data_IF_362048123395
#
_entry.id   IF_362048123395
#
_cell.length_a   1.000
_cell.length_b   1.000
_cell.length_c   1.000
_cell.angle_alpha   90.00
_cell.angle_beta   90.00
_cell.angle_gamma   90.00
#
_symmetry.space_group_name_H-M   'P 1'
#
loop_
_entity.id
_entity.type
_entity.pdbx_description
1 polymer ?
#
# COMPACT_ATOMS: atom_id res chain seq x y z
N UNK A 1 -22.13 30.08 14.21
CA UNK A 1 -23.43 29.01 14.33
C UNK A 1 -25.18 29.61 14.95
N UNK A 2 -25.92 29.68 13.70
CA UNK A 2 -27.28 30.37 14.30
C UNK A 2 -27.75 29.40 15.43
N UNK A 3 -28.72 29.87 15.79
CA UNK A 3 -29.75 29.46 16.80
C UNK A 3 -30.55 27.98 16.33
N UNK A 4 -30.83 28.33 14.76
CA UNK A 4 -31.33 27.31 14.00
C UNK A 4 -30.87 25.95 14.18
N UNK A 5 -29.08 25.94 13.71
CA UNK A 5 -28.14 24.98 13.55
C UNK A 5 -28.55 23.82 15.04
N UNK A 6 -28.72 24.68 16.29
CA UNK A 6 -28.67 24.09 17.63
C UNK A 6 -30.15 23.20 17.69
N UNK A 7 -31.17 23.89 17.30
CA UNK A 7 -32.75 23.28 16.98
C UNK A 7 -32.43 22.07 16.27
N UNK A 8 -31.97 21.79 15.42
CA UNK A 8 -31.51 20.46 14.33
C UNK A 8 -31.02 19.31 14.92
N UNK A 9 -30.15 19.92 15.61
CA UNK A 9 -29.33 18.65 16.16
C UNK A 9 -29.71 18.11 17.01
N UNK A 10 -31.03 18.29 18.28
CA UNK A 10 -31.82 18.05 19.18
C UNK A 10 -32.52 16.91 18.33
N UNK A 11 -33.42 17.37 17.23
CA UNK A 11 -34.43 16.49 16.45
C UNK A 11 -33.76 15.43 15.92
N UNK A 12 -32.56 15.54 15.60
CA UNK A 12 -31.84 14.30 14.69
C UNK A 12 -31.68 12.96 16.08
N UNK A 13 -31.73 13.15 17.09
CA UNK A 13 -31.38 12.44 18.37
C UNK A 13 -32.64 11.76 18.48
N UNK A 14 -33.35 11.75 17.79
CA UNK A 14 -34.48 11.20 18.16
C UNK A 14 -35.76 10.81 17.26
N UNK A 15 -35.17 10.03 16.03
CA UNK A 15 -35.91 9.40 14.93
C UNK A 15 -35.08 8.03 14.25
N UNK A 16 -35.20 7.33 14.48
CA UNK A 16 -35.85 6.11 14.13
C UNK A 16 -34.19 5.57 13.50
N UNK A 17 -33.85 4.61 14.80
CA UNK A 17 -32.56 3.90 14.72
C UNK A 17 -33.57 2.56 14.20
N UNK A 18 -33.84 1.96 13.32
CA UNK A 18 -34.77 0.89 12.18
C UNK A 18 -33.25 -0.26 12.85
N UNK A 19 -33.73 -1.13 13.14
CA UNK A 19 -32.91 -2.56 13.60
C UNK A 19 -33.43 -3.70 12.24
N UNK A 20 -32.57 -4.16 11.40
CA UNK A 20 -33.24 -5.25 10.65
C UNK A 20 -32.35 -6.23 11.60
N UNK A 21 -33.77 -7.10 12.22
CA UNK A 21 -33.49 -8.45 13.22
C UNK A 21 -32.93 -9.35 12.05
N UNK A 22 -32.84 -9.44 10.84
CA UNK A 22 -32.23 -10.63 10.18
C UNK A 22 -30.95 -10.65 9.95
N UNK A 23 -30.38 -8.87 9.79
CA UNK A 23 -28.84 -9.37 9.62
C UNK A 23 -27.82 -8.30 10.43
N UNK A 24 -28.68 -8.30 11.93
CA UNK A 24 -27.70 -7.27 12.48
C UNK A 24 -27.26 -6.36 12.04
N UNK A 25 -27.88 -5.31 11.59
CA UNK A 25 -27.16 -4.11 10.50
C UNK A 25 -28.09 -2.94 10.85
N UNK A 26 -27.47 -1.73 11.54
CA UNK A 26 -27.71 -0.65 11.81
C UNK A 26 -27.85 0.50 10.70
N UNK A 27 -29.07 1.57 10.32
CA UNK A 27 -28.85 2.14 9.25
C UNK A 27 -29.97 3.49 9.38
N UNK A 28 -29.59 4.54 9.36
CA UNK A 28 -30.23 5.85 9.57
C UNK A 28 -30.45 6.37 7.97
N UNK A 29 -32.31 5.99 8.40
CA UNK A 29 -32.64 6.03 6.78
C UNK A 29 -32.65 8.13 6.71
N UNK A 30 -31.58 8.34 6.04
CA UNK A 30 -31.62 9.97 5.41
C UNK A 30 -32.67 10.44 4.58
N UNK A 31 -32.95 9.53 3.69
CA UNK A 31 -33.70 9.92 2.43
C UNK A 31 -35.01 10.36 2.32
N UNK A 32 -35.52 9.93 3.46
CA UNK A 32 -37.11 10.30 3.86
C UNK A 32 -37.11 11.68 4.41
N UNK A 33 -35.92 11.76 5.30
CA UNK A 33 -35.73 13.12 5.88
C UNK A 33 -35.37 14.18 4.73
N UNK A 34 -34.18 14.31 4.01
CA UNK A 34 -34.01 14.94 3.08
C UNK A 34 -35.30 15.48 1.80
N UNK A 35 -36.20 14.46 1.57
CA UNK A 35 -37.17 14.52 0.79
C UNK A 35 -38.00 15.17 1.25
N UNK A 36 -38.66 15.10 2.56
CA UNK A 36 -39.49 16.08 3.04
C UNK A 36 -38.85 18.03 3.16
N UNK A 37 -37.18 17.65 3.24
CA UNK A 37 -36.74 19.51 2.95
C UNK A 37 -37.17 19.85 1.54
N UNK A 38 -36.91 19.20 0.91
CA UNK A 38 -37.00 19.23 -0.31
C UNK A 38 -38.37 19.92 -0.56
N UNK A 39 -39.48 19.23 -0.67
CA UNK A 39 -40.66 19.45 -0.46
C UNK A 39 -41.03 21.03 0.11
N UNK A 40 -40.68 21.21 1.34
CA UNK A 40 -40.82 22.47 2.35
C UNK A 40 -39.68 23.14 1.11
N UNK A 41 -38.81 23.14 0.35
CA UNK A 41 -38.46 24.20 -0.38
C UNK A 41 -38.92 24.62 -1.39
N UNK A 42 -39.46 23.77 -1.82
CA UNK A 42 -40.39 23.78 -3.18
C UNK A 42 -41.37 24.46 -2.90
N UNK A 43 -42.09 24.20 -1.76
CA UNK A 43 -43.74 25.28 -1.15
C UNK A 43 -43.38 26.54 -0.89
N UNK A 44 -41.70 26.73 -1.13
CA UNK A 44 -41.54 27.99 -0.74
C UNK A 44 -41.04 29.25 -1.29
N UNK A 45 -41.33 28.68 -2.69
CA UNK A 45 -41.06 29.34 -4.24
C UNK A 45 -39.29 29.28 -4.36
N UNK A 46 -38.21 28.77 -3.32
CA UNK A 46 -37.06 29.12 -3.23
C UNK A 46 -36.45 27.84 -4.16
N UNK A 47 -36.48 28.20 -5.75
CA UNK A 47 -36.04 27.25 -6.88
C UNK A 47 -34.64 27.78 -6.35
N UNK A 48 -33.54 28.32 -6.40
CA UNK A 48 -32.19 28.65 -6.32
C UNK A 48 -31.35 28.43 -5.43
N UNK A 49 -32.12 27.81 -3.73
CA UNK A 49 -31.57 26.88 -3.27
C UNK A 49 -32.08 25.59 -3.63
N UNK A 50 -32.84 25.29 -3.68
CA UNK A 50 -33.30 23.90 -4.21
C UNK A 50 -32.47 23.22 -5.32
N UNK A 51 -32.16 23.71 -6.37
CA UNK A 51 -31.60 23.29 -7.00
C UNK A 51 -29.77 23.45 -6.35
N UNK A 52 -29.30 24.74 -5.38
CA UNK A 52 -28.55 24.39 -4.95
C UNK A 52 -28.49 23.06 -3.94
N UNK A 53 -28.96 22.76 -3.44
CA UNK A 53 -29.61 21.98 -2.38
C UNK A 53 -29.48 19.95 -3.40
N UNK A 54 -30.02 19.95 -4.46
CA UNK A 54 -30.21 19.27 -5.34
C UNK A 54 -28.62 18.59 -6.10
N UNK A 55 -27.94 20.06 -6.19
CA UNK A 55 -26.46 19.53 -6.58
C UNK A 55 -25.57 19.34 -5.99
N UNK A 56 -25.71 19.94 -4.56
CA UNK A 56 -24.82 19.12 -3.21
C UNK A 56 -25.62 17.97 -1.92
N UNK A 57 -26.90 17.60 -2.77
CA UNK A 57 -27.58 16.13 -2.16
C UNK A 57 -27.16 15.56 -2.97
N UNK A 58 -26.97 15.26 -4.18
CA UNK A 58 -26.55 14.53 -5.49
C UNK A 58 -24.96 13.98 -5.26
N UNK A 59 -24.20 14.72 -5.00
CA UNK A 59 -22.68 14.66 -4.57
C UNK A 59 -22.58 14.12 -2.65
N UNK A 60 -23.37 14.58 -2.12
CA UNK A 60 -23.18 14.12 -1.00
C UNK A 60 -24.39 12.79 -0.29
N UNK A 61 -25.31 12.46 -1.57
CA UNK A 61 -25.72 11.24 -1.76
C UNK A 61 -25.29 10.37 -1.88
N UNK A 62 -24.55 10.28 -3.05
CA UNK A 62 -23.06 9.62 -3.29
C UNK A 62 -22.29 9.03 -2.51
N UNK A 63 -21.89 10.09 -1.94
CA UNK A 63 -21.30 9.73 -0.63
C UNK A 63 -21.30 9.11 1.02
N UNK A 64 -22.55 10.15 1.12
CA UNK A 64 -23.66 9.28 2.31
C UNK A 64 -24.61 8.08 2.15
N UNK A 65 -24.85 7.50 0.96
CA UNK A 65 -25.22 6.12 0.24
C UNK A 65 -24.29 5.50 0.63
N UNK A 66 -22.60 5.59 0.93
CA UNK A 66 -22.20 4.74 1.69
C UNK A 66 -22.97 4.42 2.74
N UNK A 67 -23.99 3.17 2.80
CA UNK A 67 -24.13 3.12 3.99
C UNK A 67 -22.92 2.81 5.20
N UNK A 68 -23.10 3.48 6.16
CA UNK A 68 -22.36 3.23 7.48
C UNK A 68 -22.59 1.78 7.95
N UNK A 69 -22.36 0.40 7.41
CA UNK A 69 -22.52 -0.68 7.55
C UNK A 69 -21.25 -1.02 8.77
N UNK A 70 -21.61 -0.84 10.00
CA UNK A 70 -20.76 -2.03 11.18
C UNK A 70 -21.05 -3.55 10.85
N UNK A 71 -19.69 -3.95 11.41
CA UNK A 71 -19.62 -5.57 11.44
C UNK A 71 -19.41 -6.07 12.93
N UNK A 72 -20.16 -6.96 13.27
CA UNK A 72 -19.29 -7.75 14.24
C UNK A 72 -18.13 -8.26 14.40
N UNK A 73 -17.41 -8.09 15.48
CA UNK A 73 -15.98 -9.03 16.17
C UNK A 73 -16.31 -10.35 15.41
N UNK A 74 -17.54 -11.01 15.82
CA UNK A 74 -17.49 -12.60 15.46
C UNK A 74 -17.94 -12.74 14.05
N UNK A 75 -18.53 -11.81 13.07
CA UNK A 75 -18.15 -12.03 11.90
C UNK A 75 -17.16 -12.45 11.12
N UNK A 76 -16.19 -12.12 11.81
CA UNK A 76 -14.44 -11.89 11.63
C UNK A 76 -13.79 -13.07 12.30
N UNK A 77 -15.12 -14.55 13.82
CA UNK A 77 -13.95 -15.14 14.30
C UNK A 77 -12.80 -16.58 13.41
N UNK A 78 -13.18 -17.02 12.27
CA UNK A 78 -12.65 -17.47 11.73
C UNK A 78 -11.26 -17.46 11.19
N UNK A 79 -11.17 -16.17 10.62
CA UNK A 79 -10.28 -14.94 10.48
C UNK A 79 -8.93 -14.92 11.66
N UNK A 80 -9.59 -14.42 12.71
CA UNK A 80 -9.42 -14.33 13.73
C UNK A 80 -7.96 -15.32 14.31
N UNK A 81 -9.39 -16.77 14.09
CA UNK A 81 -8.63 -18.20 14.71
C UNK A 81 -7.13 -18.40 14.01
N UNK A 82 -7.47 -18.03 12.63
CA UNK A 82 -6.49 -18.45 11.65
C UNK A 82 -5.11 -17.54 11.70
N UNK A 83 -5.45 -16.39 12.31
CA UNK A 83 -4.14 -15.62 12.75
C UNK A 83 -3.51 -15.64 13.50
N UNK A 84 -4.39 -16.17 14.95
CA UNK A 84 -4.24 -16.75 15.95
C UNK A 84 -3.11 -17.78 15.64
N UNK A 85 -3.72 -18.99 15.11
CA UNK A 85 -2.86 -19.96 14.94
C UNK A 85 -1.49 -19.80 13.65
N UNK A 86 -1.34 -18.46 13.32
CA UNK A 86 -0.29 -18.13 12.30
C UNK A 86 0.83 -17.01 12.92
N UNK A 87 0.02 -16.86 14.80
CA UNK A 87 1.09 -15.90 15.31
C UNK A 87 2.62 -16.19 15.58
N UNK A 88 3.23 -15.24 15.01
CA UNK A 88 4.69 -15.79 15.41
C UNK A 88 5.57 -16.40 14.08
N UNK A 89 4.68 -16.70 13.09
CA UNK A 89 4.62 -17.69 11.80
C UNK A 89 4.69 -16.44 10.49
N UNK A 90 5.45 -17.11 9.30
CA UNK A 90 5.72 -16.21 7.90
C UNK A 90 3.52 -16.52 7.67
N UNK A 91 3.52 -15.11 7.58
CA UNK A 91 2.22 -14.40 7.06
C UNK A 91 2.03 -14.06 6.00
N UNK A 92 1.27 -14.51 4.81
CA UNK A 92 1.15 -14.15 3.50
C UNK A 92 2.26 -14.80 2.43
N UNK A 93 2.74 -14.02 1.30
CA UNK A 93 3.67 -14.20 0.36
C UNK A 93 5.09 -14.56 1.19
N UNK A 94 5.41 -15.24 0.89
CA UNK A 94 7.16 -15.64 1.15
C UNK A 94 7.93 -14.50 -0.20
N UNK A 95 8.78 -14.03 0.62
CA UNK A 95 9.82 -13.02 -0.75
C UNK A 95 10.53 -14.01 -1.21
N UNK A 96 10.94 -15.62 -0.89
CA UNK A 96 11.51 -16.47 -1.38
C UNK A 96 13.41 -16.30 -0.65
N UNK A 97 13.64 -15.03 -0.07
CA UNK A 97 14.67 -14.83 0.95
C UNK A 97 14.50 -14.92 2.20
N UNK A 98 15.05 -16.04 2.74
CA UNK A 98 14.89 -16.18 4.33
C UNK A 98 15.12 -15.24 5.08
N UNK A 99 15.97 -14.34 5.19
CA UNK A 99 16.46 -13.00 6.05
C UNK A 99 15.37 -12.20 5.54
N UNK A 100 14.96 -12.37 4.85
CA UNK A 100 13.94 -10.89 4.10
C UNK A 100 12.56 -11.32 4.88
N UNK A 101 12.30 -12.83 4.94
CA UNK A 101 11.30 -13.02 5.70
C UNK A 101 11.18 -13.42 7.18
N UNK A 102 11.92 -13.10 7.41
CA UNK A 102 12.61 -13.11 9.32
C UNK A 102 12.33 -11.69 9.53
N UNK A 103 12.62 -10.67 8.08
CA UNK A 103 12.58 -9.26 8.50
C UNK A 103 10.81 -8.84 8.75
N UNK A 104 10.47 -9.49 7.88
CA UNK A 104 9.25 -8.95 7.66
C UNK A 104 8.26 -9.85 7.84
N UNK A 105 8.15 -10.96 8.28
CA UNK A 105 7.56 -12.07 8.65
C UNK A 105 6.69 -12.63 7.37
N UNK A 106 7.31 -12.14 6.36
CA UNK A 106 6.36 -12.43 4.51
C UNK A 106 6.01 -11.32 4.20
N UNK A 107 4.60 -10.78 2.80
CA UNK A 107 4.04 -10.59 2.73
C UNK A 107 2.82 -10.20 2.85
N UNK A 108 2.34 -9.66 3.65
CA UNK A 108 0.37 -10.15 4.36
C UNK A 108 -0.15 -9.12 3.51
N UNK A 109 -1.31 -9.78 3.24
CA UNK A 109 -2.79 -9.20 2.15
C UNK A 109 -3.10 -8.12 3.11
N UNK A 110 -3.42 -7.05 2.53
CA UNK A 110 -3.96 -5.59 2.84
C UNK A 110 -2.52 -4.88 3.94
N UNK A 111 -1.17 -5.10 3.45
CA UNK A 111 -0.31 -4.76 3.80
C UNK A 111 0.36 -3.65 2.77
N UNK A 112 0.93 -2.63 3.38
CA UNK A 112 1.85 -1.89 2.66
C UNK A 112 3.17 -1.53 3.31
N UNK A 113 4.20 -2.38 2.47
CA UNK A 113 5.58 -2.44 2.42
C UNK A 113 6.13 -1.16 1.74
N UNK A 114 7.16 -0.34 2.28
CA UNK A 114 8.37 0.50 1.28
C UNK A 114 9.65 0.09 1.94
N UNK A 115 9.89 0.09 0.31
CA UNK A 115 11.47 -0.07 0.19
C UNK A 115 12.27 0.84 0.01
N UNK A 116 12.74 1.67 0.62
CA UNK A 116 13.22 3.41 1.01
C UNK A 116 14.75 3.32 0.77
N UNK A 117 15.56 4.46 -0.05
CA UNK A 117 17.01 4.10 -0.44
C UNK A 117 17.53 5.57 -1.17
N UNK A 118 18.85 6.10 -1.38
CA UNK A 118 19.19 6.54 -2.40
C UNK A 118 19.22 6.29 -3.34
N UNK A 119 19.44 6.69 -4.66
CA UNK A 119 19.48 6.64 -6.00
C UNK A 119 21.15 5.70 -6.03
N UNK A 120 20.63 4.61 -7.02
CA UNK A 120 21.54 3.30 -7.37
C UNK A 120 21.72 2.54 -6.32
N UNK A 121 21.36 2.74 -4.60
CA UNK A 121 21.00 1.64 -3.78
C UNK A 121 20.39 0.24 -4.08
N UNK A 122 19.96 -0.14 -5.27
CA UNK A 122 20.09 -1.44 -5.39
C UNK A 122 17.99 -1.84 -5.02
N UNK A 123 17.71 -0.71 -4.68
CA UNK A 123 16.20 -0.70 -4.16
C UNK A 123 15.20 -1.51 -5.11
N UNK A 124 14.78 -0.98 -6.70
CA UNK A 124 14.42 -1.59 -7.71
C UNK A 124 14.94 -3.29 -7.98
N UNK A 125 16.22 -3.62 -7.94
CA UNK A 125 16.65 -4.53 -7.61
C UNK A 125 16.53 -5.64 -6.91
N UNK A 126 15.92 -5.75 -5.64
CA UNK A 126 15.58 -5.77 -4.38
C UNK A 126 14.08 -6.19 -4.71
N UNK A 127 13.42 -5.21 -5.19
CA UNK A 127 11.90 -5.45 -5.10
C UNK A 127 11.90 -6.40 -6.43
N UNK A 128 12.70 -6.52 -7.30
CA UNK A 128 12.24 -7.03 -8.55
C UNK A 128 12.48 -8.87 -8.56
N UNK A 129 13.90 -9.01 -7.35
CA UNK A 129 13.72 -9.96 -6.65
C UNK A 129 12.98 -10.54 -5.69
N UNK A 130 12.19 -9.93 -5.54
CA UNK A 130 11.06 -10.13 -4.49
C UNK A 130 9.97 -10.52 -5.36
N UNK A 131 9.84 -9.81 -6.19
CA UNK A 131 8.87 -10.06 -7.56
C UNK A 131 9.21 -11.58 -8.31
N UNK A 132 10.05 -11.52 -8.49
CA UNK A 132 10.51 -13.01 -9.28
C UNK A 132 10.64 -14.44 -8.28
N UNK A 133 11.27 -14.30 -7.25
CA UNK A 133 10.47 -15.22 -6.72
C UNK A 133 9.40 -15.42 -5.70
N UNK A 134 8.63 -14.53 -5.85
CA UNK A 134 7.18 -14.94 -5.60
C UNK A 134 6.43 -15.73 -6.88
N UNK A 135 6.82 -14.96 -8.41
CA UNK A 135 6.54 -15.74 -9.52
C UNK A 135 6.81 -17.00 -9.32
N UNK A 136 8.11 -17.47 -8.92
CA UNK A 136 8.81 -18.40 -8.75
C UNK A 136 7.96 -19.54 -7.88
N UNK A 137 6.73 -19.26 -7.68
CA UNK A 137 6.07 -19.83 -6.34
C UNK A 137 4.45 -20.12 -6.93
N UNK A 138 3.95 -19.95 -8.38
CA UNK A 138 3.51 -19.93 -9.41
C UNK A 138 2.40 -18.82 -8.55
N UNK A 139 2.64 -17.66 -8.26
CA UNK A 139 1.97 -16.62 -7.68
C UNK A 139 2.09 -15.51 -8.66
N UNK A 140 1.06 -14.82 -9.56
CA UNK A 140 1.09 -13.75 -10.40
C UNK A 140 1.38 -12.49 -9.50
N UNK A 141 2.39 -11.72 -9.83
CA UNK A 141 2.42 -10.01 -9.60
C UNK A 141 2.70 -9.06 -10.64
N UNK A 142 1.93 -7.93 -10.34
CA UNK A 142 1.93 -6.67 -11.24
C UNK A 142 3.04 -6.30 -10.80
N UNK A 143 4.11 -6.23 -11.81
CA UNK A 143 5.04 -4.95 -11.88
C UNK A 143 4.76 -3.32 -12.20
N UNK A 144 4.70 -2.61 -11.54
CA UNK A 144 4.42 -1.36 -12.25
C UNK A 144 5.89 -0.42 -12.12
N UNK A 145 6.07 -0.03 -13.56
CA UNK A 145 7.75 0.62 -13.70
C UNK A 145 7.28 1.66 -14.56
N UNK A 146 7.79 2.75 -14.23
CA UNK A 146 7.32 3.87 -14.33
C UNK A 146 9.00 4.87 -14.56
N UNK A 147 10.27 4.41 -14.38
CA UNK A 147 11.58 4.38 -14.19
C UNK A 147 11.97 3.99 -15.53
N UNK A 148 11.57 2.56 -15.84
CA UNK A 148 12.21 2.01 -17.17
C UNK A 148 11.13 1.57 -18.03
N UNK A 149 11.55 1.04 -18.79
CA UNK A 149 10.72 0.43 -20.50
C UNK A 149 10.16 -0.83 -20.11
N UNK A 150 9.55 -1.36 -19.90
CA UNK A 150 8.89 -2.97 -20.21
C UNK A 150 9.85 -3.91 -20.42
N UNK A 151 10.42 -3.17 -21.74
CA UNK A 151 11.88 -4.15 -22.46
C UNK A 151 12.84 -4.19 -21.38
N UNK A 152 13.59 -3.43 -20.81
CA UNK A 152 14.72 -2.90 -19.85
C UNK A 152 14.39 -4.00 -18.37
N UNK A 153 12.82 -3.81 -17.83
CA UNK A 153 12.44 -4.73 -17.18
C UNK A 153 12.54 -6.22 -17.29
N UNK A 154 12.19 -6.40 -18.96
CA UNK A 154 12.29 -7.77 -18.84
C UNK A 154 12.95 -8.70 -19.12
N UNK A 155 13.97 -7.44 -19.64
CA UNK A 155 15.13 -8.77 -19.95
C UNK A 155 16.39 -8.24 -17.99
N UNK A 156 15.95 -7.38 -16.78
CA UNK A 156 16.57 -7.53 -15.90
C UNK A 156 15.91 -8.89 -14.89
N UNK A 157 14.26 -8.99 -15.65
CA UNK A 157 13.54 -10.10 -14.78
C UNK A 157 14.29 -11.23 -15.25
N UNK A 158 14.30 -11.63 -16.78
CA UNK A 158 14.96 -12.62 -17.34
C UNK A 158 16.85 -13.03 -16.72
N UNK A 159 17.27 -12.47 -16.28
CA UNK A 159 18.63 -12.34 -15.90
C UNK A 159 18.49 -12.93 -14.36
N UNK A 160 17.80 -12.14 -13.11
CA UNK A 160 17.38 -12.16 -11.95
C UNK A 160 17.13 -13.94 -12.28
N UNK A 161 16.01 -14.51 -13.32
CA UNK A 161 15.38 -15.60 -12.89
C UNK A 161 16.67 -16.81 -13.35
N UNK A 162 17.10 -16.60 -14.35
CA UNK A 162 17.66 -16.95 -15.33
C UNK A 162 16.67 -17.78 -16.63
N UNK A 163 17.29 -18.95 -17.63
CA UNK A 163 16.34 -18.74 -18.67
C UNK A 163 15.11 -20.00 -17.84
N UNK A 164 15.74 -21.06 -17.68
CA UNK A 164 14.78 -22.36 -17.25
C UNK A 164 13.67 -21.69 -16.66
N UNK A 165 14.04 -20.79 -15.25
CA UNK A 165 13.18 -20.46 -14.36
C UNK A 165 12.25 -19.10 -15.05
N UNK A 166 12.67 -18.56 -16.23
CA UNK A 166 12.30 -17.38 -16.72
C UNK A 166 10.66 -17.77 -17.81
N UNK A 167 11.02 -19.09 -18.36
CA UNK A 167 10.15 -19.74 -19.01
C UNK A 167 9.24 -20.27 -18.57
N UNK A 168 8.91 -20.74 -17.23
CA UNK A 168 8.21 -21.16 -16.45
C UNK A 168 7.22 -19.77 -15.82
N UNK A 169 7.99 -18.76 -15.21
CA UNK A 169 7.25 -17.98 -14.30
C UNK A 169 7.27 -16.17 -15.39
N UNK A 170 7.74 -16.06 -16.62
CA UNK A 170 7.17 -14.96 -17.30
C UNK A 170 5.98 -14.31 -17.32
N UNK A 171 4.80 -15.85 -17.63
CA UNK A 171 3.74 -15.42 -17.46
C UNK A 171 2.73 -15.25 -16.52
N UNK A 172 3.44 -15.34 -15.47
CA UNK A 172 2.87 -14.41 -13.79
C UNK A 172 3.61 -13.47 -13.67
N UNK A 173 3.83 -12.66 -14.53
CA UNK A 173 4.80 -11.08 -14.23
C UNK A 173 4.12 -10.17 -14.97
N UNK A 174 3.51 -9.50 -14.98
CA UNK A 174 2.68 -8.81 -15.52
C UNK A 174 3.16 -6.89 -15.58
N UNK A 175 2.64 -5.93 -16.09
CA UNK A 175 2.95 -4.77 -16.38
C UNK A 175 2.04 -3.69 -16.86
N UNK A 176 1.85 -2.38 -15.97
CA UNK A 176 1.03 -1.83 -16.33
C UNK A 176 1.05 -1.33 -18.04
N UNK A 177 0.14 -1.63 -18.88
CA UNK A 177 -0.13 -1.48 -19.98
C UNK A 177 0.64 0.34 -20.92
N UNK A 178 -0.09 0.95 -19.60
CA UNK A 178 0.01 2.88 -20.25
C UNK A 178 0.75 3.40 -19.27
N UNK A 179 1.58 4.10 -20.05
CA UNK A 179 2.58 4.66 -19.83
C UNK A 179 2.55 6.02 -18.69
N UNK A 180 1.11 6.60 -18.95
CA UNK A 180 0.64 7.56 -17.94
C UNK A 180 -0.20 7.18 -16.77
N UNK A 181 0.46 6.27 -16.07
CA UNK A 181 -0.37 5.97 -15.07
C UNK A 181 -0.80 7.58 -14.05
N UNK A 182 -1.68 8.06 -13.89
CA UNK A 182 -2.15 8.78 -12.74
C UNK A 182 -2.13 8.05 -11.31
N UNK A 183 -2.07 8.51 -10.17
CA UNK A 183 -2.40 7.99 -8.86
C UNK A 183 -3.90 7.58 -8.66
N UNK A 184 -4.43 8.40 -8.83
CA UNK A 184 -5.99 8.58 -9.07
C UNK A 184 -6.65 7.40 -9.80
N UNK A 185 -5.64 6.37 -10.84
CA UNK A 185 -6.08 5.52 -11.66
C UNK A 185 -5.55 3.96 -10.80
N UNK A 186 -4.59 3.92 -9.94
CA UNK A 186 -4.41 3.03 -9.04
C UNK A 186 -5.16 2.12 -9.06
N UNK A 187 -6.35 3.03 -8.12
CA UNK A 187 -6.74 1.57 -7.48
C UNK A 187 -7.61 0.51 -8.96
N UNK A 188 -8.08 1.27 -9.59
CA UNK A 188 -8.32 0.57 -10.65
C UNK A 188 -7.59 -0.12 -11.57
N UNK A 189 -6.30 -0.04 -11.67
CA UNK A 189 -5.07 -1.43 -12.09
C UNK A 189 -5.12 -2.33 -11.07
N UNK A 190 -4.82 -1.79 -9.80
CA UNK A 190 -4.78 -2.88 -8.64
C UNK A 190 -6.30 -4.12 -8.33
N UNK A 191 -7.24 -3.26 -8.43
CA UNK A 191 -8.55 -4.36 -8.85
C UNK A 191 -8.61 -4.53 -10.23
N UNK A 192 -8.11 -4.21 -11.21
CA UNK A 192 -7.86 -4.92 -12.46
C UNK A 192 -7.04 -6.46 -11.81
N UNK A 193 -5.57 -5.85 -11.60
CA UNK A 193 -4.35 -7.27 -11.17
C UNK A 193 -5.20 -8.41 -10.53
N UNK A 194 -5.76 -7.70 -9.57
CA UNK A 194 -6.57 -9.18 -8.73
C UNK A 194 -7.82 -9.67 -9.30
N UNK A 195 -8.67 -9.34 -9.91
CA UNK A 195 -9.73 -9.71 -10.46
C UNK A 195 -9.57 -10.38 -11.16
N UNK A 196 -8.71 -9.82 -12.72
CA UNK A 196 -8.29 -10.62 -14.02
C UNK A 196 -7.46 -11.02 -14.29
N UNK A 197 -6.14 -10.50 -13.53
CA UNK A 197 -5.14 -11.68 -13.64
C UNK A 197 -4.58 -12.28 -12.70
N UNK A 198 -5.54 -12.80 -11.47
CA UNK A 198 -5.24 -13.39 -9.53
C UNK A 198 -3.91 -12.61 -9.12
N UNK A 199 -3.38 -11.37 -9.70
CA UNK A 199 -2.19 -11.06 -8.86
C UNK A 199 -2.12 -11.02 -7.75
N UNK A 200 -1.44 -11.61 -6.95
CA UNK A 200 -1.23 -11.88 -5.54
C UNK A 200 0.04 -10.91 -4.65
N UNK A 201 0.46 -10.11 -5.35
CA UNK A 201 1.58 -9.47 -5.35
C UNK A 201 1.33 -7.88 -6.28
N UNK A 202 1.17 -6.50 -5.65
CA UNK A 202 2.03 -5.33 -6.30
C UNK A 202 2.78 -4.48 -6.02
N UNK A 203 4.05 -4.43 -6.74
CA UNK A 203 5.05 -3.40 -6.49
C UNK A 203 4.65 -2.43 -8.01
N UNK A 204 5.46 -1.53 -7.05
CA UNK A 204 5.53 0.26 -7.55
C UNK A 204 6.55 0.51 -7.76
N UNK A 205 7.17 1.29 -8.73
CA UNK A 205 8.45 1.80 -8.53
C UNK A 205 8.91 3.05 -9.40
N UNK A 206 8.53 4.27 -9.39
CA UNK A 206 8.43 4.36 -7.83
C UNK A 206 7.19 5.39 -7.75
N UNK A 207 6.92 5.89 -6.10
CA UNK A 207 6.30 7.04 -6.20
C UNK A 207 6.45 8.57 -6.45
N UNK A 208 8.31 8.55 -6.49
CA UNK A 208 8.21 10.47 -7.18
C UNK A 208 7.65 10.56 -8.53
N UNK A 209 7.43 9.36 -9.93
CA UNK A 209 7.10 9.31 -10.49
C UNK A 209 5.47 10.12 -10.61
N UNK A 210 4.76 10.15 -9.67
CA UNK A 210 3.31 10.65 -9.68
C UNK A 210 3.21 12.46 -9.12
N UNK A 211 4.70 12.53 -9.01
CA UNK A 211 4.57 13.58 -8.37
C UNK A 211 5.06 15.26 -8.76
N UNK A 212 5.55 14.40 -10.29
CA UNK A 212 6.58 15.48 -10.91
C UNK A 212 6.20 16.95 -11.28
N UNK A 213 5.28 17.14 -11.46
CA UNK A 213 4.60 18.61 -11.64
C UNK A 213 3.51 19.29 -10.64
N UNK A 214 4.06 18.46 -9.58
CA UNK A 214 3.04 19.29 -7.99
C UNK A 214 3.74 20.06 -7.02
N UNK A 215 3.38 21.54 -6.86
CA UNK A 215 3.47 22.29 -6.47
C UNK A 215 3.94 22.03 -4.62
N UNK A 216 3.24 20.76 -4.15
CA UNK A 216 3.24 20.33 -2.82
C UNK A 216 3.48 18.84 -2.77
N UNK A 217 4.69 19.05 -2.83
CA UNK A 217 4.85 17.40 -3.20
C UNK A 217 5.03 16.37 -2.15
N UNK A 218 5.15 16.81 -1.19
CA UNK A 218 5.25 16.16 0.34
C UNK A 218 3.72 15.77 0.98
N UNK A 219 2.69 16.40 0.77
CA UNK A 219 1.44 16.51 0.85
C UNK A 219 0.65 15.34 -0.62
N UNK A 220 1.14 15.39 -1.60
CA UNK A 220 0.70 14.66 -2.08
C UNK A 220 1.68 13.22 -2.50
N UNK A 221 2.97 12.80 -2.31
CA UNK A 221 3.05 11.42 -1.29
C UNK A 221 2.32 10.88 -0.28
N UNK A 222 1.89 12.12 0.70
CA UNK A 222 1.13 11.58 1.54
C UNK A 222 -0.30 10.94 1.00
N UNK A 223 -0.63 11.69 0.35
CA UNK A 223 -1.83 11.12 -0.16
C UNK A 223 -2.00 10.12 -0.90
N UNK A 224 -1.04 9.80 -1.95
CA UNK A 224 -0.66 8.66 -2.61
C UNK A 224 -0.52 7.19 -1.84
N UNK A 225 0.25 7.78 -0.79
CA UNK A 225 1.05 6.46 0.20
C UNK A 225 -0.26 6.13 1.45
N UNK A 226 -1.11 7.09 1.45
CA UNK A 226 -2.35 6.59 2.45
C UNK A 226 -3.51 5.93 1.32
N UNK A 227 -3.29 6.37 -0.05
CA UNK A 227 -4.31 5.98 -1.11
C UNK A 227 -4.01 4.18 -1.75
N UNK A 228 -2.60 3.73 -1.40
CA UNK A 228 -1.84 2.99 -1.79
C UNK A 228 -2.07 1.59 -0.39
N UNK A 229 -2.08 2.25 0.70
CA UNK A 229 -2.52 1.83 1.97
C UNK A 229 -4.14 1.41 2.30
N UNK A 230 -4.85 2.48 1.94
CA UNK A 230 -6.22 1.83 1.75
C UNK A 230 -6.86 0.55 0.27
N UNK A 231 -5.98 0.71 -1.21
CA UNK A 231 -5.47 -0.36 -1.93
C UNK A 231 -5.65 -1.50 -1.17
N UNK A 232 -4.54 -1.80 -0.56
CA UNK A 232 -3.99 -2.77 0.04
C UNK A 232 -5.07 -3.98 0.36
N UNK A 233 -5.67 -2.45 1.80
CA UNK A 233 -6.50 -3.38 2.93
C UNK A 233 -8.29 -4.20 2.04
N UNK A 234 -8.68 -2.76 0.71
CA UNK A 234 -9.94 -2.97 0.28
C UNK A 234 -9.49 -4.90 -0.55
N UNK A 235 -8.32 -4.65 -1.02
CA UNK A 235 -8.20 -5.62 -2.20
C UNK A 235 -7.56 -7.05 -1.84
N UNK A 236 -7.08 -6.51 -0.28
CA UNK A 236 -6.84 -7.51 0.23
C UNK A 236 -5.34 -8.20 -0.56
N UNK A 237 -4.29 -7.56 -0.73
CA UNK A 237 -3.64 -7.63 -1.54
C UNK A 237 -2.28 -7.12 -0.80
N UNK A 238 -0.70 -7.67 -0.39
CA UNK A 238 0.45 -6.93 -0.32
C UNK A 238 0.69 -5.94 -1.48
N UNK A 239 1.04 -4.80 -1.36
CA UNK A 239 1.75 -4.02 -2.23
C UNK A 239 3.21 -3.25 -1.47
N UNK A 240 4.29 -3.64 -2.59
CA UNK A 240 5.20 -2.93 -2.20
C UNK A 240 5.30 -1.69 -2.77
N UNK A 241 6.10 -0.79 -2.07
CA UNK A 241 6.24 0.84 -2.52
C UNK A 241 8.11 1.35 -2.66
N UNK A 242 8.32 1.91 -3.61
CA UNK A 242 9.62 2.14 -3.64
C UNK A 242 9.62 3.38 -3.47
N UNK A 243 10.42 4.22 -3.04
CA UNK A 243 10.71 5.54 -2.45
C UNK A 243 11.98 6.06 -2.47
N UNK A 244 12.20 7.35 -2.63
CA UNK A 244 13.88 7.61 -2.55
C UNK A 244 13.92 7.93 -1.30
N UNK A 245 15.11 8.40 -0.68
CA UNK A 245 15.43 9.26 -0.04
C UNK A 245 15.96 10.99 -0.72
N UNK A 246 15.32 11.73 0.46
CA UNK A 246 15.68 13.53 0.36
C UNK A 246 17.39 13.29 0.12
N UNK A 247 18.34 14.18 -0.34
CA UNK A 247 19.74 13.74 -0.38
C UNK A 247 20.29 13.47 0.36
N UNK A 248 21.31 12.79 0.68
CA UNK A 248 21.92 12.03 1.40
C UNK A 248 22.40 13.27 2.27
N UNK A 249 22.75 13.30 3.54
CA UNK A 249 23.69 14.08 4.25
C UNK A 249 24.84 14.01 4.39
N UNK A 250 25.50 14.90 3.35
CA UNK A 250 27.31 14.64 3.22
C UNK A 250 27.98 14.16 4.36
N UNK A 251 27.63 13.63 5.28
CA UNK A 251 28.25 12.51 6.36
C UNK A 251 28.27 11.32 6.20
N UNK A 252 29.56 10.67 5.96
CA UNK A 252 29.69 9.52 5.53
C UNK A 252 29.70 8.66 7.09
N UNK A 253 28.83 9.32 8.18
CA UNK A 253 28.40 9.13 9.31
C UNK A 253 27.48 8.87 10.01
N UNK A 254 26.52 8.81 9.13
CA UNK A 254 25.22 8.40 9.82
C UNK A 254 24.65 7.54 8.95
N UNK A 255 24.03 6.40 9.59
CA UNK A 255 22.89 5.57 8.76
C UNK A 255 21.57 6.30 8.28
N UNK A 256 21.46 6.16 7.31
CA UNK A 256 19.96 6.50 6.25
C UNK A 256 18.90 5.50 7.17
N UNK A 257 17.68 6.58 7.77
CA UNK A 257 16.31 6.36 8.33
C UNK A 257 15.63 6.28 7.55
N UNK A 258 14.20 6.01 8.59
CA UNK A 258 12.79 6.40 7.73
C UNK A 258 12.59 7.86 7.66
N UNK A 259 13.54 8.94 8.44
CA UNK A 259 12.98 10.20 8.64
C UNK A 259 13.72 10.73 7.15
N UNK A 260 14.93 10.31 6.43
CA UNK A 260 15.75 10.52 5.22
C UNK A 260 14.56 10.24 3.67
N UNK A 261 13.56 9.65 4.06
CA UNK A 261 12.48 9.76 3.07
C UNK A 261 11.67 10.60 2.66
N UNK A 262 11.88 11.51 1.24
CA UNK A 262 10.90 12.11 0.75
C UNK A 262 9.47 11.52 1.55
N UNK A 263 8.52 12.56 1.95
CA UNK A 263 7.15 12.27 2.47
C UNK A 263 7.50 11.50 4.06
N UNK A 264 8.66 11.41 4.85
CA UNK A 264 9.18 10.43 5.48
C UNK A 264 7.61 10.58 6.59
N UNK A 265 7.20 11.73 7.04
CA UNK A 265 6.01 11.66 7.91
C UNK A 265 4.84 10.75 7.69
N UNK A 266 4.60 11.32 6.34
CA UNK A 266 3.25 9.94 5.75
C UNK A 266 3.74 8.66 5.19
N UNK A 267 4.72 8.37 5.24
CA UNK A 267 4.87 6.89 5.10
C UNK A 267 5.52 6.69 6.19
N UNK A 268 5.87 6.97 7.22
CA UNK A 268 6.18 6.38 8.94
C UNK A 268 4.95 6.56 9.41
N UNK A 269 3.77 6.77 9.06
CA UNK A 269 2.13 7.16 9.22
C UNK A 269 1.19 5.63 8.68
N UNK A 270 1.69 5.62 7.32
CA UNK A 270 1.11 4.83 7.04
C UNK A 270 1.37 3.43 5.90
N UNK A 271 2.39 3.07 6.06
CA UNK A 271 3.20 2.26 5.58
C UNK A 271 3.41 0.98 7.20
N UNK A 272 3.20 -0.09 6.71
CA UNK A 272 2.79 -1.62 8.09
C UNK A 272 4.37 -1.88 8.06
N UNK A 273 5.60 -2.11 6.88
CA UNK A 273 6.97 -2.58 6.83
C UNK A 273 7.67 -1.17 5.89
N UNK A 274 8.73 -0.54 6.78
CA UNK A 274 9.37 -0.04 5.86
C UNK A 274 11.17 -0.95 6.02
N UNK A 275 11.58 -0.52 5.14
CA UNK A 275 13.21 -1.54 4.75
C UNK A 275 13.93 -0.59 4.50
N UNK A 276 14.97 0.04 4.92
CA UNK A 276 16.15 1.10 3.96
C UNK A 276 17.22 0.17 3.48
N UNK A 277 17.34 0.45 2.11
CA UNK A 277 18.47 -0.43 1.28
C UNK A 277 19.55 0.98 1.19
N UNK A 278 20.48 0.46 1.52
CA UNK A 278 22.02 1.45 1.60
C UNK A 278 22.65 0.43 0.65
N UNK A 279 23.96 0.89 -0.05
CA UNK A 279 25.20 0.27 -0.88
C UNK A 279 26.36 0.94 -0.58
N UNK A 280 27.51 0.45 0.14
CA UNK A 280 28.47 1.41 0.25
C UNK A 280 29.50 0.95 -1.25
N UNK A 281 29.72 1.56 -1.87
CA UNK A 281 29.92 1.49 -3.08
C UNK A 281 31.58 1.72 -3.22
N UNK A 282 32.07 2.13 -1.17
CA UNK A 282 33.84 2.12 -1.76
C UNK A 282 34.48 1.07 -0.83
N UNK A 283 33.62 0.59 0.10
CA UNK A 283 33.83 -0.71 0.85
C UNK A 283 33.73 -2.19 -0.02
N UNK A 284 32.45 -2.08 -0.21
CA UNK A 284 31.98 -3.12 -0.38
C UNK A 284 30.83 -3.30 -1.22
N UNK A 285 31.45 -2.67 -2.79
CA UNK A 285 30.50 -2.48 -3.61
C UNK A 285 29.62 -3.85 -4.51
N UNK A 286 29.87 -4.53 -4.11
CA UNK A 286 28.87 -5.81 -4.08
C UNK A 286 27.81 -6.03 -3.48
N UNK A 287 27.30 -5.34 -2.04
CA UNK A 287 27.03 -5.91 -1.34
C UNK A 287 25.59 -4.56 -1.04
N UNK A 288 24.46 -4.86 -0.66
CA UNK A 288 23.38 -4.13 -0.25
C UNK A 288 23.39 -4.51 1.41
N UNK A 289 23.31 -3.30 1.85
CA UNK A 289 22.12 -3.51 3.10
C UNK A 289 20.58 -3.15 3.43
N UNK A 290 20.06 -4.32 4.25
CA UNK A 290 18.27 -4.00 4.05
C UNK A 290 18.71 -3.55 6.17
N UNK A 291 18.12 -2.67 5.94
CA UNK A 291 18.12 -2.19 7.53
C UNK A 291 16.08 -2.28 7.88
N UNK A 292 15.28 -2.82 8.89
CA UNK A 292 13.80 -2.96 8.87
C UNK A 292 13.87 -1.76 9.92
N UNK A 293 13.36 -0.38 9.83
CA UNK A 293 13.00 0.28 10.20
C UNK A 293 11.61 0.64 10.25
N UNK A 294 10.70 0.01 10.02
CA UNK A 294 9.92 -0.37 10.86
C UNK A 294 9.05 -1.62 10.42
N UNK A 295 8.46 -2.08 11.87
CA UNK A 295 7.09 -3.75 11.34
C UNK A 295 6.06 -3.39 12.82
N UNK A 296 5.18 -2.71 12.17
CA UNK A 296 4.03 -2.27 12.49
C UNK A 296 3.29 -3.28 13.69
N UNK A 297 3.10 -4.85 12.80
CA UNK A 297 1.74 -5.75 13.48
C UNK A 297 2.25 -7.40 13.31
N UNK A 298 3.92 -7.22 13.61
CA UNK A 298 4.32 -8.58 13.91
C UNK A 298 6.05 -8.54 14.70
N UNK A 299 5.64 -9.61 15.13
CA UNK A 299 6.76 -10.55 15.53
C UNK A 299 7.55 -10.89 14.52
N UNK A 300 9.14 -10.32 14.49
CA UNK A 300 9.99 -10.62 13.54
C UNK A 300 11.60 -10.53 14.48
N UNK A 301 12.23 -9.87 13.23
CA UNK A 301 13.32 -9.18 13.68
C UNK A 301 12.60 -7.72 14.27
N UNK A 302 13.45 -6.94 15.30
CA UNK A 302 13.82 -5.85 16.49
C UNK A 302 13.73 -5.02 15.06
N UNK A 303 13.27 -3.83 15.14
CA UNK A 303 13.11 -2.71 14.46
C UNK A 303 14.92 -2.21 14.96
N UNK A 304 15.27 -1.57 14.06
CA UNK A 304 16.62 -1.46 13.72
C UNK A 304 17.85 -2.59 13.40
N UNK A 305 17.09 -3.73 13.15
CA UNK A 305 17.78 -5.02 12.70
C UNK A 305 18.50 -5.12 11.32
N UNK A 306 19.70 -4.91 10.52
CA UNK A 306 20.34 -4.67 9.34
C UNK A 306 20.84 -6.24 9.17
N UNK A 307 21.04 -6.10 7.95
CA UNK A 307 21.47 -7.51 7.05
C UNK A 307 22.34 -7.28 6.02
N UNK A 308 23.43 -7.63 5.88
CA UNK A 308 24.08 -7.61 4.80
C UNK A 308 23.67 -8.30 3.41
N UNK A 309 23.26 -8.16 2.12
CA UNK A 309 23.13 -9.46 1.36
C UNK A 309 23.99 -9.16 -0.09
N UNK A 310 24.81 -9.65 -0.19
CA UNK A 310 25.50 -10.08 -1.48
C UNK A 310 24.64 -9.79 -3.05
N UNK A 311 25.46 -8.37 -3.88
CA UNK A 311 24.46 -8.47 -4.95
C UNK A 311 25.61 -8.94 -6.01
N UNK A 312 25.19 -10.02 -6.78
CA UNK A 312 25.14 -10.10 -8.63
C UNK A 312 24.49 -10.71 -9.50
N UNK A 313 24.80 -9.57 -10.40
CA UNK A 313 23.93 -9.49 -11.57
C UNK A 313 22.62 -9.38 -11.60
N UNK A 314 22.48 -8.44 -10.77
CA UNK A 314 21.26 -8.10 -10.28
C UNK A 314 20.46 -8.94 -9.13
N UNK A 315 20.72 -10.57 -9.06
CA UNK A 315 20.22 -11.55 -7.67
C UNK A 315 20.82 -10.42 -6.51
N UNK A 316 20.23 -10.63 -5.28
CA UNK A 316 20.38 -10.58 -3.96
C UNK A 316 20.24 -11.62 -3.54
N UNK A 317 21.65 -11.95 -3.03
CA UNK A 317 22.09 -13.04 -2.53
C UNK A 317 21.60 -13.56 -0.91
N UNK A 318 21.04 -14.15 -0.22
CA UNK A 318 21.30 -14.04 1.14
C UNK A 318 23.30 -14.17 1.94
N UNK A 319 22.58 -13.61 2.63
CA UNK A 319 24.52 -13.76 3.78
C UNK A 319 24.82 -15.33 4.16
N UNK A 320 25.96 -15.65 3.93
CA UNK A 320 25.98 -17.08 4.25
C UNK A 320 25.79 -17.73 5.60
N UNK A 321 25.09 -18.80 5.94
CA UNK A 321 24.67 -19.02 7.26
C UNK A 321 25.28 -19.33 8.74
N UNK A 322 27.07 -18.61 8.28
CA UNK A 322 27.93 -18.86 9.08
C UNK A 322 28.30 -17.23 9.52
N UNK A 323 27.41 -16.70 9.01
CA UNK A 323 27.54 -14.94 9.27
C UNK A 323 26.92 -14.74 10.64
N UNK A 324 27.66 -14.64 11.36
CA UNK A 324 26.93 -15.02 13.12
C UNK A 324 26.33 -13.26 13.32
N UNK A 325 24.95 -13.64 12.99
CA UNK A 325 23.81 -12.19 13.47
C UNK A 325 24.43 -11.67 15.06
N UNK A 326 25.59 -10.88 15.13
CA UNK A 326 25.60 -10.06 16.40
C UNK A 326 23.96 -9.99 16.62
N UNK A 327 23.38 -10.06 17.63
CA UNK A 327 22.16 -9.86 18.57
C UNK A 327 22.21 -8.71 19.03
#
# INVERSE_FOLDING_TARGET
MSTITKRYSKRLKTKQIGINQKSGRYYVDNLTYLKSKIDTLKSNDRLDLYEYVLGASAKTAKSAAAELEFTMMADYHDEIEERMKNWGKIIGLRTGNWVLDRMTMGLAPGELTVIGGATSNGKTALSMNIAANVAKQNKSVLFVTLEMTHGEAGVRFRKILGETEYEKCAAGIFFQKNDELSWHSIDGLVRKAKEEANCELVVIDHLHYFTREIQNVAEELGNITKELKKNAIRHQIPIILISHTRKAPDSHTRKTGINDLRGSSYIAQDADIVLMVERNMKDFPNDIIVTLEKNRNRYGCKVGTSYHFEFRELKVIEPSRNDRFDT
#
